data_IF_823936572777
#
_entry.id   IF_823936572777
#
_cell.length_a   1.000
_cell.length_b   1.000
_cell.length_c   1.000
_cell.angle_alpha   90.00
_cell.angle_beta   90.00
_cell.angle_gamma   90.00
#
_symmetry.space_group_name_H-M   'P 1'
#
loop_
_entity.id
_entity.type
_entity.pdbx_description
1 polymer ?
#
# COMPACT_ATOMS: atom_id res chain seq x y z
N UNK A 1 -9.78 10.31 -33.70
CA UNK A 1 -9.27 9.71 -33.63
C UNK A 1 -8.60 8.79 -31.98
N UNK A 2 -8.90 7.58 -31.52
CA UNK A 2 -8.69 6.91 -30.21
C UNK A 2 -7.22 6.97 -30.44
N UNK A 3 -6.31 7.47 -29.44
CA UNK A 3 -4.80 6.89 -29.41
C UNK A 3 -4.91 5.34 -29.23
N UNK A 4 -3.83 4.78 -30.16
CA UNK A 4 -3.91 3.40 -30.58
C UNK A 4 -3.14 3.08 -28.81
N UNK A 5 -2.32 3.38 -28.17
CA UNK A 5 -1.89 2.94 -27.04
C UNK A 5 -3.09 2.52 -25.92
N UNK A 6 -4.20 3.83 -25.94
CA UNK A 6 -5.37 3.80 -24.90
C UNK A 6 -6.28 2.67 -25.25
N UNK A 7 -6.53 1.97 -26.96
CA UNK A 7 -7.02 1.23 -26.88
C UNK A 7 -6.46 0.22 -26.42
N UNK A 8 -5.06 -0.21 -26.53
CA UNK A 8 -3.90 -1.90 -26.51
C UNK A 8 -4.19 -1.64 -24.83
N UNK A 9 -4.48 -0.38 -23.49
CA UNK A 9 -4.24 -1.01 -22.67
C UNK A 9 -6.11 -1.31 -21.98
N UNK A 10 -6.95 -0.79 -22.99
CA UNK A 10 -8.53 -1.25 -22.44
C UNK A 10 -8.30 -2.64 -23.28
N UNK A 11 -7.68 -3.26 -24.02
CA UNK A 11 -7.84 -4.41 -24.66
C UNK A 11 -6.67 -5.58 -23.31
N UNK A 12 -6.09 -5.19 -22.80
CA UNK A 12 -4.80 -5.74 -22.27
C UNK A 12 -5.63 -5.71 -20.51
N UNK A 13 -6.63 -4.63 -20.18
CA UNK A 13 -7.54 -4.95 -19.24
C UNK A 13 -9.03 -5.76 -18.85
N UNK A 14 -9.50 -5.93 -20.09
CA UNK A 14 -10.34 -6.74 -20.24
C UNK A 14 -9.90 -8.16 -20.14
N UNK A 15 -9.04 -8.54 -20.89
CA UNK A 15 -8.27 -9.68 -20.81
C UNK A 15 -8.03 -10.28 -19.40
N UNK A 16 -6.98 -9.44 -18.67
CA UNK A 16 -6.96 -9.57 -17.19
C UNK A 16 -8.36 -9.82 -16.52
N UNK A 17 -9.29 -8.66 -16.24
CA UNK A 17 -10.53 -9.22 -15.89
C UNK A 17 -11.35 -10.36 -16.18
N UNK A 18 -11.16 -10.88 -17.14
CA UNK A 18 -11.37 -12.21 -17.67
C UNK A 18 -10.66 -13.53 -16.89
N UNK A 19 -9.41 -13.47 -17.46
CA UNK A 19 -8.47 -14.05 -16.36
C UNK A 19 -9.36 -14.00 -15.07
N UNK A 20 -9.18 -13.18 -14.23
CA UNK A 20 -9.32 -12.83 -13.39
C UNK A 20 -10.56 -13.34 -12.66
N UNK A 21 -11.82 -13.60 -13.23
CA UNK A 21 -12.88 -13.92 -13.29
C UNK A 21 -13.46 -15.45 -13.38
N UNK A 22 -12.20 -16.23 -13.90
CA UNK A 22 -12.14 -17.46 -14.63
C UNK A 22 -11.08 -18.22 -13.23
N UNK A 23 -10.35 -17.44 -12.74
CA UNK A 23 -9.37 -17.42 -11.46
C UNK A 23 -9.98 -18.46 -10.35
N UNK A 24 -9.97 -19.56 -9.92
CA UNK A 24 -10.49 -20.15 -8.65
C UNK A 24 -9.20 -19.82 -7.97
N UNK A 25 -8.55 -19.12 -7.59
CA UNK A 25 -7.69 -18.64 -6.51
C UNK A 25 -8.05 -18.17 -5.41
N UNK A 26 -7.90 -18.77 -4.23
CA UNK A 26 -8.63 -17.66 -3.00
C UNK A 26 -7.55 -16.61 -2.23
N UNK A 27 -7.80 -15.30 -2.62
CA UNK A 27 -6.73 -14.45 -1.83
C UNK A 27 -6.70 -14.88 -0.11
N UNK A 28 -5.40 -15.15 -0.16
CA UNK A 28 -5.28 -15.38 1.54
C UNK A 28 -5.57 -14.10 2.48
N UNK A 29 -6.55 -14.81 3.60
CA UNK A 29 -6.95 -13.02 4.38
C UNK A 29 -5.88 -13.42 5.70
N UNK A 30 -6.00 -12.22 6.08
CA UNK A 30 -5.04 -11.27 7.57
C UNK A 30 -5.13 -11.65 8.58
N UNK A 31 -4.36 -11.72 9.60
CA UNK A 31 -5.39 -12.40 10.85
C UNK A 31 -4.69 -11.32 11.89
N UNK A 32 -5.49 -11.37 13.35
CA UNK A 32 -4.97 -10.65 14.83
C UNK A 32 -3.35 -10.68 14.81
N UNK A 33 -2.66 -11.72 14.55
CA UNK A 33 -1.69 -12.11 14.95
C UNK A 33 -0.61 -11.11 13.77
N UNK A 34 -0.85 -11.44 12.45
CA UNK A 34 0.30 -10.73 11.48
C UNK A 34 -0.09 -9.24 11.55
N UNK A 35 -1.00 -8.79 12.39
CA UNK A 35 -1.43 -7.36 12.32
C UNK A 35 -0.99 -6.67 13.11
N UNK A 36 -0.91 -7.38 14.45
CA UNK A 36 -0.60 -6.66 15.87
C UNK A 36 1.42 -7.24 15.50
N UNK A 37 1.85 -7.72 14.87
CA UNK A 37 3.04 -7.94 14.50
C UNK A 37 3.42 -6.53 13.97
N UNK A 38 2.67 -6.27 12.88
CA UNK A 38 3.06 -5.01 12.23
C UNK A 38 2.96 -3.50 13.50
N UNK A 39 1.83 -3.75 13.86
CA UNK A 39 1.99 -2.59 14.86
C UNK A 39 3.32 -2.78 15.49
N UNK A 40 3.53 -3.65 16.39
CA UNK A 40 4.95 -3.98 17.49
C UNK A 40 5.77 -3.29 16.50
N UNK A 41 6.08 -3.79 15.04
CA UNK A 41 7.93 -2.87 14.76
C UNK A 41 7.49 -1.67 14.30
N UNK A 42 6.69 -1.09 13.88
CA UNK A 42 6.37 0.50 13.31
C UNK A 42 7.16 1.01 14.53
N UNK A 43 7.59 2.21 13.61
CA UNK A 43 8.13 3.35 14.75
C UNK A 43 7.03 3.99 14.83
N UNK A 44 7.39 4.61 16.31
CA UNK A 44 5.84 5.48 17.09
C UNK A 44 5.59 6.34 16.17
N UNK A 45 7.06 7.44 15.77
CA UNK A 45 7.00 8.96 15.11
C UNK A 45 7.18 8.95 13.95
N UNK A 46 6.53 7.84 13.35
CA UNK A 46 6.07 8.00 11.76
C UNK A 46 5.31 9.34 11.44
N UNK A 47 5.41 9.90 10.78
CA UNK A 47 4.00 11.61 9.84
C UNK A 47 2.81 10.74 9.91
N UNK A 48 1.89 11.27 9.99
CA UNK A 48 0.05 11.18 10.46
C UNK A 48 -0.02 11.44 8.71
N UNK A 49 -1.35 10.56 8.27
CA UNK A 49 -1.96 10.78 7.02
C UNK A 49 -2.99 11.81 7.34
N UNK A 50 -3.67 11.84 6.53
CA UNK A 50 -4.48 13.24 6.51
C UNK A 50 -5.84 13.19 6.77
N UNK A 51 -5.67 11.96 7.79
CA UNK A 51 -6.87 11.38 8.98
C UNK A 51 -6.08 12.15 10.68
N UNK A 52 -5.19 12.33 9.85
CA UNK A 52 -4.16 12.48 11.35
C UNK A 52 -4.13 11.87 12.58
N UNK A 53 -4.10 10.32 12.04
CA UNK A 53 -3.99 9.36 12.54
C UNK A 53 -2.42 8.52 13.09
N UNK A 54 -1.85 8.78 14.01
CA UNK A 54 -0.73 7.86 14.75
C UNK A 54 -0.44 6.89 15.00
N UNK A 55 1.14 6.43 14.24
CA UNK A 55 1.23 4.76 14.98
C UNK A 55 1.23 4.98 16.17
N UNK A 56 1.60 5.96 17.08
CA UNK A 56 1.63 5.90 18.62
C UNK A 56 0.30 6.25 19.20
N UNK A 57 -0.89 6.49 18.23
CA UNK A 57 -2.41 6.05 19.39
C UNK A 57 -2.73 5.29 18.93
N UNK A 58 -2.44 4.49 17.80
CA UNK A 58 -2.64 3.10 17.07
C UNK A 58 -2.25 1.79 18.19
N UNK A 59 -0.84 2.44 18.66
CA UNK A 59 -0.21 1.19 19.81
C UNK A 59 -0.51 0.97 21.20
N UNK A 60 -1.79 2.34 21.53
CA UNK A 60 -2.43 2.57 22.66
C UNK A 60 -3.83 1.78 22.32
N UNK A 61 -4.66 1.69 21.45
CA UNK A 61 -5.94 1.58 21.45
C UNK A 61 -6.18 -0.01 21.75
N UNK A 62 -7.23 -0.50 22.65
CA UNK A 62 -7.33 -1.09 22.68
C UNK A 62 -7.30 -2.56 22.42
N UNK A 63 -6.76 -4.12 21.90
CA UNK A 63 -6.69 -4.90 21.58
C UNK A 63 -8.00 -5.05 20.23
N UNK A 64 -9.32 -5.01 20.88
CA UNK A 64 -10.88 -5.14 20.24
C UNK A 64 -10.33 -4.51 18.77
N UNK A 65 -9.30 -3.50 18.88
CA UNK A 65 -9.84 -2.54 17.73
C UNK A 65 -8.74 -3.12 16.60
N UNK A 66 -7.46 -4.22 17.06
CA UNK A 66 -7.03 -4.74 15.75
C UNK A 66 -7.97 -5.60 15.06
N UNK A 67 -8.62 -6.56 15.87
CA UNK A 67 -10.04 -7.50 15.78
C UNK A 67 -10.85 -6.80 14.35
N UNK A 68 -11.14 -5.62 14.78
CA UNK A 68 -12.10 -4.64 13.68
C UNK A 68 -11.07 -4.33 12.66
N UNK A 69 -9.91 -4.14 12.13
CA UNK A 69 -8.97 -4.01 11.47
C UNK A 69 -8.96 -4.96 10.86
N UNK A 70 -8.60 -6.22 11.22
CA UNK A 70 -8.58 -7.21 10.31
C UNK A 70 -9.98 -8.06 9.73
N UNK A 71 -11.09 -7.82 10.41
CA UNK A 71 -12.09 -7.96 9.79
C UNK A 71 -12.33 -6.68 8.63
N UNK A 72 -12.10 -5.04 8.51
CA UNK A 72 -11.65 -4.65 7.60
C UNK A 72 -10.54 -4.66 6.22
N UNK A 73 -9.42 -5.34 6.75
CA UNK A 73 -9.00 -5.75 5.78
C UNK A 73 -9.19 -6.89 4.89
N UNK A 74 -9.84 -8.11 5.90
CA UNK A 74 -10.13 -9.40 5.37
C UNK A 74 -11.94 -9.20 3.94
N UNK A 75 -12.44 -8.22 4.63
CA UNK A 75 -13.56 -7.92 3.56
C UNK A 75 -12.85 -6.88 2.53
N UNK A 76 -11.89 -6.01 2.39
CA UNK A 76 -11.33 -5.64 1.35
C UNK A 76 -10.60 -6.32 0.41
N UNK A 77 -9.91 -7.75 1.24
CA UNK A 77 -9.40 -8.42 0.19
C UNK A 77 -9.90 -9.60 -0.93
N UNK A 78 -11.16 -9.70 0.21
CA UNK A 78 -12.35 -10.72 -0.61
C UNK A 78 -13.31 -9.96 -1.40
N UNK A 79 -13.32 -8.38 -1.09
CA UNK A 79 -14.38 -7.99 -2.36
C UNK A 79 -13.25 -7.17 -3.30
N UNK A 80 -11.97 -7.98 -3.47
CA UNK A 80 -11.24 -6.92 -4.68
C UNK A 80 -10.98 -5.21 -4.36
N UNK A 81 -11.94 -4.73 -3.27
CA UNK A 81 -12.19 -3.56 -3.28
C UNK A 81 -11.44 -2.64 -1.90
N UNK A 82 -10.75 -1.73 -2.33
CA UNK A 82 -10.14 -0.76 -0.99
C UNK A 82 -10.40 0.26 -0.97
N UNK A 83 -10.95 0.87 -0.01
CA UNK A 83 -11.77 2.37 0.24
C UNK A 83 -10.71 3.64 0.01
N UNK A 84 -11.59 4.43 -0.88
CA UNK A 84 -11.18 5.98 -1.49
C UNK A 84 -10.87 6.75 -0.35
N UNK A 85 -11.76 6.38 0.78
CA UNK A 85 -11.00 7.51 2.30
C UNK A 85 -9.88 7.49 2.41
N UNK A 86 -8.97 5.85 2.20
CA UNK A 86 -7.80 5.25 2.59
C UNK A 86 -6.94 5.40 1.82
N UNK A 87 -6.92 5.96 0.16
CA UNK A 87 -6.35 5.92 -0.84
C UNK A 87 -5.70 8.18 -0.47
N UNK A 88 -6.59 8.36 -0.21
CA UNK A 88 -6.38 9.99 0.30
C UNK A 88 -4.82 10.13 0.96
N UNK A 89 -3.82 10.88 0.15
CA UNK A 89 -2.72 10.92 0.51
C UNK A 89 -2.51 12.64 0.78
N UNK A 90 -1.81 13.43 2.02
CA UNK A 90 -1.15 14.13 2.81
C UNK A 90 -0.31 14.38 2.02
N UNK A 91 -0.20 15.50 0.66
CA UNK A 91 1.12 16.03 0.14
C UNK A 91 1.67 16.47 1.10
N UNK A 92 3.35 16.70 1.28
CA UNK A 92 4.36 17.71 1.88
C UNK A 92 5.64 17.77 0.46
N UNK A 93 5.87 18.80 1.01
CA UNK A 93 6.96 19.18 0.50
C UNK A 93 8.22 19.35 0.80
N UNK A 94 9.59 19.30 0.69
CA UNK A 94 10.53 18.93 1.06
C UNK A 94 11.57 19.45 -0.17
N UNK A 95 12.58 20.73 0.29
CA UNK A 95 13.81 20.89 0.09
C UNK A 95 14.56 20.09 -0.40
N UNK A 96 14.97 19.51 -1.82
CA UNK A 96 16.17 19.04 -2.51
C UNK A 96 17.49 19.55 -2.08
N UNK A 97 17.44 20.49 -1.68
CA UNK A 97 18.44 21.30 -0.88
C UNK A 97 18.62 21.71 0.42
N UNK A 98 19.57 21.52 1.08
CA UNK A 98 19.83 21.50 2.10
C UNK A 98 19.82 23.09 2.95
N UNK A 99 19.86 24.21 2.10
CA UNK A 99 19.25 25.27 2.34
C UNK A 99 18.84 26.19 1.56
N UNK A 100 18.51 27.25 1.38
CA UNK A 100 17.83 28.45 0.31
C UNK A 100 16.17 28.05 -0.17
N UNK A 101 16.19 28.88 -0.74
CA UNK A 101 14.19 28.92 -1.45
C UNK A 101 14.29 28.20 -2.40
N UNK A 102 13.91 26.79 -2.54
CA UNK A 102 13.82 26.20 -3.69
C UNK A 102 12.59 26.64 -4.82
N UNK A 103 13.45 26.10 -6.18
CA UNK A 103 12.38 26.18 -7.31
C UNK A 103 11.43 25.05 -7.39
N UNK A 104 10.25 24.88 -8.29
CA UNK A 104 9.60 23.75 -8.22
C UNK A 104 10.11 22.57 -8.63
N UNK A 105 11.40 22.78 -9.42
CA UNK A 105 12.60 21.34 -9.98
C UNK A 105 13.00 21.12 -8.61
N UNK A 106 13.11 21.65 -7.99
CA UNK A 106 14.14 21.25 -6.25
C UNK A 106 13.12 20.95 -5.33
N UNK A 107 12.15 20.61 -5.63
CA UNK A 107 11.16 20.11 -4.50
C UNK A 107 10.57 18.58 -4.60
N UNK A 108 10.61 18.08 -3.43
CA UNK A 108 10.18 16.81 -3.30
C UNK A 108 8.86 16.67 -3.06
N UNK A 109 8.39 16.08 -3.35
CA UNK A 109 6.85 15.51 -3.03
C UNK A 109 6.70 14.07 -2.18
N UNK A 110 6.17 14.01 -1.05
CA UNK A 110 5.72 13.17 -0.58
C UNK A 110 4.30 13.21 -0.35
N UNK A 111 3.95 12.12 -0.97
CA UNK A 111 2.53 11.64 -0.48
C UNK A 111 2.56 10.74 1.00
N UNK A 112 1.96 11.20 1.99
CA UNK A 112 1.52 10.69 3.43
C UNK A 112 0.46 10.42 3.31
N UNK A 113 -0.17 8.69 2.87
CA UNK A 113 -1.21 7.68 2.92
C UNK A 113 -1.47 8.00 5.05
N UNK A 114 -2.92 7.75 4.84
CA UNK A 114 -2.93 6.98 6.57
C UNK A 114 -2.66 6.23 6.84
N UNK A 115 -2.23 5.92 8.45
CA UNK A 115 -1.35 5.09 8.94
C UNK A 115 -2.21 3.73 8.56
N UNK A 116 -3.10 3.23 8.72
CA UNK A 116 -3.83 2.25 8.15
C UNK A 116 -3.89 1.52 6.97
N UNK A 117 -4.17 2.66 5.68
CA UNK A 117 -3.83 2.27 4.31
C UNK A 117 -2.13 2.12 4.18
N UNK A 118 -1.26 2.53 4.90
CA UNK A 118 0.53 1.65 4.94
C UNK A 118 0.37 0.61 5.46
N UNK A 119 -0.78 0.48 5.98
CA UNK A 119 -0.34 -1.45 7.34
C UNK A 119 -0.76 -2.24 6.14
N UNK A 120 -1.96 -2.11 5.37
CA UNK A 120 -2.61 -2.60 4.54
C UNK A 120 -1.66 -2.96 3.57
N UNK A 121 -1.38 -1.93 2.94
CA UNK A 121 -0.19 -2.00 1.42
C UNK A 121 1.12 -3.29 2.16
N UNK A 122 1.28 -3.20 3.27
CA UNK A 122 2.43 -3.36 3.84
C UNK A 122 2.53 -5.04 4.27
N UNK A 123 0.78 -5.36 4.32
CA UNK A 123 0.95 -6.91 4.26
C UNK A 123 0.57 -7.55 2.97
N UNK A 124 0.32 -6.45 2.02
CA UNK A 124 0.00 -6.74 0.38
C UNK A 124 1.46 -7.16 -0.27
N UNK A 125 2.35 -6.20 -0.02
CA UNK A 125 3.88 -5.62 -0.27
C UNK A 125 4.44 -7.32 -0.21
N UNK A 126 4.32 -7.44 1.58
CA UNK A 126 5.05 -8.85 1.78
C UNK A 126 4.51 -10.03 1.07
N UNK A 127 3.20 -10.29 0.36
CA UNK A 127 2.79 -11.44 0.00
C UNK A 127 3.20 -11.57 -1.90
N UNK A 128 3.47 -10.20 -2.15
CA UNK A 128 3.22 -10.07 -3.51
C UNK A 128 4.79 -10.25 -3.88
N UNK A 129 5.12 -9.49 -2.85
CA UNK A 129 7.05 -10.02 -2.78
C UNK A 129 7.15 -11.18 -2.88
N UNK A 130 7.20 -11.91 -1.74
CA UNK A 130 7.35 -12.97 -1.69
C UNK A 130 6.86 -14.30 -2.88
N UNK A 131 5.73 -13.70 -3.55
CA UNK A 131 5.43 -14.28 -4.75
C UNK A 131 6.17 -14.14 -6.30
N UNK A 132 6.43 -12.68 -6.02
CA UNK A 132 7.28 -12.43 -7.35
C UNK A 132 9.18 -13.24 -7.24
N UNK A 133 9.18 -13.45 -5.68
CA UNK A 133 10.90 -14.22 -5.28
C UNK A 133 11.18 -15.38 -5.95
N UNK A 134 9.89 -16.00 -5.27
CA UNK A 134 9.58 -17.32 -5.88
C UNK A 134 9.49 -17.60 -7.19
N UNK A 135 8.67 -16.81 -7.65
CA UNK A 135 8.79 -16.95 -9.26
C UNK A 135 9.72 -16.33 -10.19
N UNK A 136 10.98 -15.85 -9.28
CA UNK A 136 12.08 -15.44 -10.17
C UNK A 136 11.88 -14.35 -10.56
N UNK A 137 10.61 -13.69 -10.64
CA UNK A 137 10.54 -12.31 -11.63
C UNK A 137 11.15 -11.23 -11.32
N UNK A 138 11.72 -11.16 -10.31
CA UNK A 138 13.08 -9.79 -10.03
C UNK A 138 14.31 -10.08 -10.61
N UNK A 139 15.04 -9.30 -11.49
CA UNK A 139 16.53 -10.01 -11.60
C UNK A 139 17.51 -9.43 -10.74
N UNK A 140 18.32 -10.35 -10.89
CA UNK A 140 19.46 -10.85 -9.95
C UNK A 140 20.03 -9.07 -9.98
N UNK A 141 20.18 -8.39 -10.96
CA UNK A 141 21.18 -7.14 -11.08
C UNK A 141 20.31 -5.92 -10.41
N UNK A 142 19.04 -6.50 -9.64
CA UNK A 142 17.92 -5.22 -9.40
C UNK A 142 18.16 -5.21 -7.72
N UNK A 143 19.07 -4.56 -7.50
CA UNK A 143 19.41 -3.97 -5.46
C UNK A 143 18.70 -2.72 -5.17
N UNK A 144 17.54 -1.95 -5.98
CA UNK A 144 16.73 -1.68 -5.28
C UNK A 144 15.75 -1.69 -4.84
N UNK A 145 15.23 -1.36 -3.70
CA UNK A 145 13.68 -2.13 -3.07
C UNK A 145 13.69 -3.32 -2.67
N UNK A 146 15.18 -3.87 -2.60
CA UNK A 146 15.29 -5.57 -2.24
C UNK A 146 15.37 -5.75 -0.22
N UNK A 147 15.55 -6.79 -0.17
CA UNK A 147 15.40 -6.98 1.70
C UNK A 147 17.03 -7.53 1.80
#
# INVERSE_FOLDING_TARGET
MLDPYVVQIDIEYLELMNKLALANENVETTNIAEIKKHIEIETKNKSRGFDAVSNYMIKRISPGYISCLANCFNTWLKEYRYSDVWKLAKIITLNKLKAGVPRCDQIRLISLLTTHSKRFEKIMLERIRLWAETNSLVPIEQSGFRS
#
